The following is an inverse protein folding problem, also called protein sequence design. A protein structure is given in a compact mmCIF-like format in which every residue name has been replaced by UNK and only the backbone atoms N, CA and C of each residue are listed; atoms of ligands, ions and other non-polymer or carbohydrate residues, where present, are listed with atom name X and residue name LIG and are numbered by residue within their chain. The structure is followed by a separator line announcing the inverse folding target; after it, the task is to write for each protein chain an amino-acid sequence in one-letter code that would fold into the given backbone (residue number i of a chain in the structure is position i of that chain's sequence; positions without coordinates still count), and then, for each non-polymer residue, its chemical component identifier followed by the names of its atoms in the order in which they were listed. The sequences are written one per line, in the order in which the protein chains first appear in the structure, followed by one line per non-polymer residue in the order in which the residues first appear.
data_IF_239458345968
#
_entry.id   IF_239458345968
#
_cell.length_a   1.000
_cell.length_b   1.000
_cell.length_c   1.000
_cell.angle_alpha   90.00
_cell.angle_beta   90.00
_cell.angle_gamma   90.00
#
_symmetry.space_group_name_H-M   'P 1'
#
loop_
_entity.id
_entity.type
_entity.pdbx_description
1 polymer ?
#
# COMPACT_ATOMS: atom_id res chain seq x y z
N UNK A 1 6.01 17.79 -4.22
CA UNK A 1 5.74 16.65 -3.70
C UNK A 1 6.27 15.06 -4.28
N UNK A 2 7.36 15.41 -3.63
CA UNK A 2 8.41 14.38 -3.63
C UNK A 2 8.91 13.79 -2.27
N UNK A 3 9.09 14.83 -1.57
CA UNK A 3 9.67 14.42 -0.50
C UNK A 3 8.39 13.68 0.85
N UNK A 4 7.08 13.54 0.33
CA UNK A 4 5.95 13.48 1.15
C UNK A 4 6.53 11.66 1.66
N UNK A 5 6.35 11.14 0.58
CA UNK A 5 6.44 9.71 0.62
C UNK A 5 7.76 8.56 1.74
N UNK A 6 8.75 9.69 1.71
CA UNK A 6 9.86 8.97 2.09
C UNK A 6 9.76 8.78 3.88
N UNK A 7 8.99 9.68 4.47
CA UNK A 7 8.01 8.86 6.03
C UNK A 7 7.21 8.59 5.82
N UNK A 8 6.01 8.09 4.94
CA UNK A 8 4.42 7.84 5.01
C UNK A 8 4.41 6.53 5.59
N UNK A 9 5.27 5.68 4.89
CA UNK A 9 5.21 4.08 5.53
C UNK A 9 4.64 4.01 7.21
N UNK A 10 5.93 4.83 7.53
CA UNK A 10 5.77 3.89 9.07
C UNK A 10 3.87 4.83 9.86
N UNK A 11 3.73 5.99 9.48
CA UNK A 11 2.62 6.42 10.01
C UNK A 11 1.89 6.04 9.30
N UNK A 12 1.35 5.31 8.01
CA UNK A 12 0.33 4.71 7.49
C UNK A 12 0.31 3.61 7.88
N UNK A 13 1.50 2.16 8.39
CA UNK A 13 1.55 1.52 9.18
C UNK A 13 1.07 2.02 10.59
N UNK A 14 0.92 2.83 11.23
CA UNK A 14 1.36 3.05 13.08
C UNK A 14 -1.09 3.06 12.58
N UNK A 15 -1.14 4.08 11.23
CA UNK A 15 -3.20 4.29 11.38
C UNK A 15 -3.43 3.19 11.08
N UNK A 16 -2.74 2.03 9.94
CA UNK A 16 -3.61 0.89 10.25
C UNK A 16 -3.96 0.21 11.09
N UNK A 17 -2.91 0.07 12.30
CA UNK A 17 -2.37 -0.20 13.54
C UNK A 17 -3.83 0.21 14.32
N UNK A 18 -3.85 1.28 14.47
CA UNK A 18 -4.95 2.14 15.13
C UNK A 18 -6.28 1.47 14.29
N UNK A 19 -6.59 1.33 13.61
CA UNK A 19 -8.26 1.29 12.58
C UNK A 19 -8.38 -0.42 12.51
N UNK A 20 -7.34 -1.37 13.50
CA UNK A 20 -7.97 -2.24 13.28
C UNK A 20 -9.62 -3.04 14.21
N UNK A 21 -10.13 -3.59 13.68
CA UNK A 21 -11.23 -3.53 14.44
C UNK A 21 -10.77 -5.27 14.78
N UNK A 22 -12.27 -5.81 15.93
CA UNK A 22 -12.03 -7.02 16.23
C UNK A 22 -12.54 -8.19 15.30
N UNK A 23 -11.77 -9.11 15.12
CA UNK A 23 -11.86 -10.17 14.30
C UNK A 23 -13.62 -10.91 14.91
N UNK A 24 -14.76 -11.35 13.66
CA UNK A 24 -15.59 -11.71 13.89
C UNK A 24 -15.97 -13.40 13.35
N UNK A 25 -14.69 -13.55 12.96
CA UNK A 25 -14.61 -15.15 12.66
C UNK A 25 -14.58 -15.12 10.99
N UNK A 26 -15.06 -14.31 10.08
CA UNK A 26 -15.08 -14.51 9.01
C UNK A 26 -13.97 -13.53 8.27
N UNK A 27 -12.65 -14.09 7.91
CA UNK A 27 -11.72 -13.05 7.17
C UNK A 27 -11.67 -13.09 5.61
N UNK A 28 -11.28 -11.84 4.93
CA UNK A 28 -11.09 -11.54 3.44
C UNK A 28 -9.90 -11.03 3.51
N UNK A 29 -8.87 -11.94 2.22
CA UNK A 29 -7.95 -11.37 1.99
C UNK A 29 -7.97 -10.60 1.06
N UNK A 30 -7.15 -9.44 0.76
CA UNK A 30 -7.40 -8.64 -0.72
C UNK A 30 -5.99 -8.09 -0.78
N UNK A 31 -5.79 -7.63 -1.81
CA UNK A 31 -3.84 -6.85 -2.11
C UNK A 31 -4.70 -5.81 -2.95
N UNK A 32 -4.53 -4.62 -2.36
CA UNK A 32 -3.94 -3.75 -3.40
C UNK A 32 -3.22 -2.81 -3.69
N UNK A 33 -3.12 -2.19 -5.15
CA UNK A 33 -2.15 -1.55 -5.45
C UNK A 33 -2.08 -0.03 -4.74
N UNK A 34 -0.75 0.22 -3.88
CA UNK A 34 -0.19 1.31 -3.25
C UNK A 34 1.03 2.16 -4.74
N UNK A 35 -0.14 3.14 -5.27
CA UNK A 35 1.18 3.78 -6.39
C UNK A 35 2.06 4.68 -5.94
N UNK A 36 3.19 4.96 -5.87
CA UNK A 36 4.28 5.47 -4.96
C UNK A 36 4.57 7.11 -6.30
N UNK A 37 4.62 6.17 -7.56
CA UNK A 37 4.85 7.49 -8.29
C UNK A 37 4.30 7.29 -9.74
N UNK A 38 4.30 8.03 -11.41
CA UNK A 38 3.90 8.02 -12.55
C UNK A 38 5.12 6.83 -12.79
N UNK A 39 5.17 6.06 -13.85
CA UNK A 39 6.16 5.14 -14.46
C UNK A 39 6.82 5.97 -15.21
N UNK A 40 6.11 7.33 -15.54
CA UNK A 40 7.67 8.32 -16.20
C UNK A 40 8.60 8.71 -15.55
N UNK A 41 8.08 9.30 -14.16
CA UNK A 41 8.71 9.84 -13.54
C UNK A 41 9.79 8.59 -12.35
N UNK A 42 9.83 7.11 -12.94
CA UNK A 42 10.72 6.29 -11.48
C UNK A 42 11.99 6.59 -11.71
N UNK A 43 12.69 6.96 -12.85
CA UNK A 43 13.88 6.79 -13.00
C UNK A 43 14.43 8.40 -11.99
N UNK A 44 13.71 9.72 -12.03
CA UNK A 44 13.53 10.91 -11.19
C UNK A 44 13.45 10.34 -9.73
N UNK A 45 12.96 9.54 -8.80
CA UNK A 45 12.50 8.97 -7.72
C UNK A 45 13.70 7.72 -7.25
N UNK A 46 14.49 8.45 -6.62
CA UNK A 46 15.64 7.68 -6.36
C UNK A 46 15.23 7.07 -4.82
N UNK A 47 14.54 7.84 -4.20
CA UNK A 47 14.11 7.34 -2.53
C UNK A 47 13.34 5.81 -2.38
N UNK A 48 12.82 5.99 -3.46
CA UNK A 48 11.53 4.44 -3.52
C UNK A 48 12.80 3.78 -3.91
N UNK A 49 13.84 3.79 -4.31
CA UNK A 49 14.97 2.23 -5.08
C UNK A 49 14.70 1.25 -3.79
N UNK A 50 14.13 0.29 -3.91
CA UNK A 50 14.75 -1.31 -2.53
C UNK A 50 13.51 -1.31 -2.44
N UNK A 51 12.43 -0.24 -1.91
CA UNK A 51 11.00 -0.78 -1.54
C UNK A 51 10.01 -0.59 -2.57
N UNK A 52 10.13 0.53 -3.43
CA UNK A 52 8.97 0.15 -4.28
C UNK A 52 9.69 -0.75 -5.56
N UNK A 53 8.65 -1.79 -6.38
CA UNK A 53 8.94 -2.26 -7.56
C UNK A 53 7.82 -2.24 -8.59
N UNK A 54 7.95 -2.05 -9.73
CA UNK A 54 7.39 -2.17 -10.91
C UNK A 54 6.11 -3.47 -11.10
N UNK A 55 5.20 -3.00 -10.80
CA UNK A 55 4.11 -4.41 -10.80
C UNK A 55 3.11 -4.17 -11.79
N UNK A 56 2.55 -5.55 -12.49
CA UNK A 56 0.93 -5.54 -12.96
C UNK A 56 0.09 -5.16 -12.66
N UNK A 57 -1.06 -4.77 -12.69
CA UNK A 57 -2.02 -4.86 -11.74
C UNK A 57 -3.26 -4.86 -13.07
N UNK A 58 -4.77 -4.76 -12.83
CA UNK A 58 -5.60 -4.94 -14.23
C UNK A 58 -5.43 -3.90 -15.33
N UNK A 59 -5.10 -2.50 -14.90
CA UNK A 59 -5.41 -1.67 -15.42
C UNK A 59 -3.97 -1.10 -15.79
N UNK A 60 -3.13 -2.32 -15.62
CA UNK A 60 -1.63 -1.61 -16.56
C UNK A 60 -0.81 -1.80 -15.45
N UNK A 61 0.40 -1.30 -15.83
CA UNK A 61 2.05 -1.16 -15.01
C UNK A 61 1.69 0.09 -14.14
N UNK A 62 1.92 -0.29 -12.53
CA UNK A 62 2.61 0.65 -11.55
C UNK A 62 3.42 0.32 -10.89
N UNK A 63 4.63 1.68 -10.64
CA UNK A 63 5.48 2.05 -9.79
C UNK A 63 5.29 2.11 -8.28
N UNK A 64 5.38 1.12 -7.58
CA UNK A 64 5.01 1.41 -6.32
C UNK A 64 5.08 -0.17 -4.89
N UNK A 65 4.08 0.03 -4.30
CA UNK A 65 3.87 -1.14 -3.00
C UNK A 65 2.45 -1.99 -3.57
N UNK A 66 2.51 -3.63 -3.00
CA UNK A 66 1.23 -4.22 -2.70
C UNK A 66 1.31 -4.37 -1.05
N UNK A 67 0.24 -3.44 -1.06
CA UNK A 67 -1.13 -3.65 0.28
C UNK A 67 -1.53 -4.79 0.34
N UNK A 68 -0.95 -6.16 1.17
CA UNK A 68 -1.74 -7.08 1.96
C UNK A 68 -2.90 -6.78 2.68
N UNK A 69 -4.03 -7.32 2.66
CA UNK A 69 -5.11 -6.62 3.71
C UNK A 69 -6.06 -7.75 4.44
N UNK A 70 -6.16 -8.12 5.71
CA UNK A 70 -7.47 -8.93 5.94
C UNK A 70 -8.26 -7.97 6.72
N UNK A 71 -9.64 -8.17 6.23
CA UNK A 71 -10.66 -7.21 6.43
C UNK A 71 -11.52 -8.53 7.14
N UNK A 72 -12.73 -8.11 8.03
CA UNK A 72 -13.70 -8.71 8.50
C UNK A 72 -15.17 -8.69 7.57
N UNK A 73 -15.97 -9.38 7.66
CA UNK A 73 -17.23 -9.21 7.46
C UNK A 73 -18.05 -7.35 7.36
N UNK A 74 -17.59 -7.04 8.08
CA UNK A 74 -18.17 -5.72 8.45
C UNK A 74 -17.42 -4.67 7.70
N UNK A 75 -16.12 -4.97 7.54
CA UNK A 75 -15.36 -4.03 6.22
C UNK A 75 -14.01 -3.61 7.39
N UNK A 76 -14.16 -3.76 8.28
CA UNK A 76 -12.94 -3.77 9.48
C UNK A 76 -10.95 -4.29 9.35
N UNK A 77 -10.77 -3.52 9.41
CA UNK A 77 -9.23 -3.85 9.43
C UNK A 77 -8.75 -4.96 10.51
N UNK A 78 -8.33 -6.27 9.98
CA UNK A 78 -8.16 -7.10 10.99
C UNK A 78 -5.94 -7.13 11.14
#
# INVERSE_FOLDING_TARGET
MLRLMQGVLVPFCSYLTLRQARPTGIAFVDSSKLQVCHNLRILRHQFSKGTSKRGKGMIGWFYGLKLHLIINDKGGII
#
